data_IF_095123831585
#
_entry.id   IF_095123831585
#
_cell.length_a   1.000
_cell.length_b   1.000
_cell.length_c   1.000
_cell.angle_alpha   90.00
_cell.angle_beta   90.00
_cell.angle_gamma   90.00
#
_symmetry.space_group_name_H-M   'P 1'
#
loop_
_entity.id
_entity.type
_entity.pdbx_description
1 polymer ?
#
# COMPACT_ATOMS: atom_id res chain seq x y z
N UNK A 1 28.73 -29.00 -48.66
CA UNK A 1 29.02 -29.17 -47.61
C UNK A 1 28.40 -27.68 -46.98
N UNK A 2 27.60 -27.20 -46.97
CA UNK A 2 27.26 -26.00 -46.57
C UNK A 2 26.03 -26.05 -45.51
N UNK A 3 26.34 -25.75 -44.17
CA UNK A 3 24.68 -25.65 -43.13
C UNK A 3 24.86 -24.13 -42.80
N UNK A 4 23.30 -23.88 -43.11
CA UNK A 4 22.62 -22.81 -42.63
C UNK A 4 22.22 -23.04 -41.11
N UNK A 5 22.98 -22.39 -40.30
CA UNK A 5 22.20 -22.42 -38.50
C UNK A 5 21.00 -21.30 -38.76
N UNK A 6 20.16 -21.45 -39.10
CA UNK A 6 18.93 -20.55 -38.03
C UNK A 6 18.65 -20.20 -37.12
N UNK A 7 19.18 -19.10 -36.60
CA UNK A 7 19.34 -18.49 -35.08
C UNK A 7 17.92 -18.16 -35.06
N UNK A 8 17.24 -19.06 -34.16
CA UNK A 8 15.79 -18.97 -33.49
C UNK A 8 15.81 -17.39 -32.62
N UNK A 9 15.43 -16.31 -32.74
CA UNK A 9 14.83 -15.32 -32.07
C UNK A 9 13.76 -15.59 -31.13
N UNK A 10 14.12 -16.07 -29.99
CA UNK A 10 12.79 -16.05 -28.95
C UNK A 10 12.35 -14.52 -28.68
N UNK A 11 11.05 -13.97 -29.40
CA UNK A 11 10.85 -12.83 -28.52
C UNK A 11 10.00 -12.83 -27.40
N UNK A 12 10.42 -12.53 -26.56
CA UNK A 12 10.17 -12.68 -25.42
C UNK A 12 9.00 -11.70 -24.71
N UNK A 13 7.91 -11.84 -24.96
CA UNK A 13 6.68 -11.09 -25.10
C UNK A 13 6.76 -10.70 -23.59
N UNK A 14 6.12 -8.52 -23.83
CA UNK A 14 6.02 -8.30 -22.22
C UNK A 14 4.85 -8.85 -21.76
N UNK A 15 5.62 -9.01 -19.96
CA UNK A 15 4.22 -9.43 -19.53
C UNK A 15 3.52 -7.92 -18.98
N UNK A 16 2.28 -7.88 -19.52
CA UNK A 16 1.40 -6.69 -18.37
C UNK A 16 1.48 -6.72 -17.21
N UNK A 17 1.84 -6.33 -16.74
CA UNK A 17 1.57 -5.87 -14.85
C UNK A 17 -0.28 -5.69 -14.88
N UNK A 18 -1.28 -6.73 -14.19
CA UNK A 18 -2.39 -6.56 -13.81
C UNK A 18 -3.03 -6.15 -12.71
N UNK A 19 -3.61 -5.51 -13.13
CA UNK A 19 -4.15 -4.29 -11.48
C UNK A 19 -5.43 -4.94 -10.96
N UNK A 20 -4.81 -4.60 -9.59
CA UNK A 20 -6.58 -5.55 -9.25
C UNK A 20 -6.87 -4.45 -7.48
N UNK A 21 -7.96 -4.30 -7.90
CA UNK A 21 -8.58 -3.51 -6.07
C UNK A 21 -9.75 -4.18 -5.68
N UNK A 22 -10.19 -3.71 -4.36
CA UNK A 22 -11.63 -4.02 -3.94
C UNK A 22 -12.46 -2.65 -4.32
N UNK A 23 -13.41 -3.06 -4.87
CA UNK A 23 -14.31 -1.83 -4.88
C UNK A 23 -15.77 -1.61 -3.66
N UNK A 24 -15.98 -3.09 -3.41
CA UNK A 24 -17.36 -3.16 -2.70
C UNK A 24 -17.37 -4.62 -1.94
N UNK A 25 -18.60 -4.99 -1.62
CA UNK A 25 -18.50 -6.89 -0.82
C UNK A 25 -20.05 -6.52 -0.66
N UNK A 26 -20.07 -8.20 -1.05
CA UNK A 26 -22.02 -7.93 -0.92
C UNK A 26 -22.06 -9.64 -0.56
N UNK A 27 -21.73 -9.87 0.92
CA UNK A 27 -22.26 -10.95 1.47
C UNK A 27 -20.62 -12.16 1.47
N UNK A 28 -20.74 -13.32 0.56
CA UNK A 28 -19.52 -13.75 0.26
C UNK A 28 -18.73 -13.52 -1.10
N UNK A 29 -19.42 -12.40 -1.71
CA UNK A 29 -18.98 -12.01 -2.89
C UNK A 29 -17.81 -10.58 -2.97
N UNK A 30 -16.64 -10.47 -3.59
CA UNK A 30 -16.37 -9.04 -3.27
C UNK A 30 -16.35 -8.65 -4.85
N UNK A 31 -16.64 -7.11 -4.98
CA UNK A 31 -16.72 -6.69 -6.41
C UNK A 31 -14.99 -5.90 -6.57
N UNK A 32 -14.44 -6.53 -7.55
CA UNK A 32 -13.01 -6.43 -7.92
C UNK A 32 -13.33 -5.41 -8.88
N UNK A 33 -11.95 -4.30 -9.06
CA UNK A 33 -11.68 -4.03 -10.42
C UNK A 33 -10.45 -4.69 -10.32
N UNK A 34 -10.44 -4.95 -11.87
CA UNK A 34 -9.20 -6.16 -12.97
C UNK A 34 -9.09 -5.41 -14.05
N UNK A 35 -8.21 -4.89 -13.98
CA UNK A 35 -7.54 -3.89 -15.32
C UNK A 35 -8.20 -3.03 -15.43
N UNK A 36 -8.99 -2.35 -14.50
CA UNK A 36 -10.24 -0.66 -14.88
C UNK A 36 -11.35 -1.64 -14.75
N UNK A 37 -11.99 -3.06 -15.19
CA UNK A 37 -12.82 -3.30 -15.30
C UNK A 37 -13.51 -4.24 -14.03
N UNK A 38 -14.93 -3.52 -13.79
CA UNK A 38 -15.21 -3.87 -12.41
C UNK A 38 -15.69 -5.58 -12.64
N UNK A 39 -15.92 -6.65 -11.44
CA UNK A 39 -15.73 -8.24 -11.46
C UNK A 39 -16.31 -8.45 -10.06
N UNK A 40 -17.54 -9.28 -10.29
CA UNK A 40 -18.09 -9.83 -9.26
C UNK A 40 -17.45 -10.96 -9.21
N UNK A 41 -16.61 -11.38 -7.60
CA UNK A 41 -16.20 -12.69 -7.36
C UNK A 41 -16.67 -13.34 -6.30
N UNK A 42 -17.48 -14.24 -6.11
CA UNK A 42 -17.86 -15.66 -5.28
C UNK A 42 -16.39 -15.91 -4.52
N UNK A 43 -16.67 -16.16 -2.84
CA UNK A 43 -15.41 -16.44 -2.42
C UNK A 43 -15.00 -18.44 -3.29
N UNK A 44 -13.93 -18.58 -3.40
CA UNK A 44 -13.99 -19.67 -4.03
C UNK A 44 -13.52 -19.45 -5.89
N UNK A 45 -14.10 -18.42 -6.25
CA UNK A 45 -14.32 -18.05 -7.93
C UNK A 45 -13.38 -17.83 -8.21
N UNK A 46 -12.49 -18.00 -9.84
CA UNK A 46 -11.58 -17.06 -10.26
C UNK A 46 -11.64 -16.35 -11.56
N UNK A 47 -11.70 -15.26 -11.75
CA UNK A 47 -11.97 -14.66 -12.85
C UNK A 47 -10.47 -14.13 -13.69
N UNK A 48 -9.77 -14.37 -15.25
CA UNK A 48 -8.72 -13.53 -15.26
C UNK A 48 -7.46 -13.25 -14.54
N UNK A 49 -7.04 -15.19 -14.17
CA UNK A 49 -6.20 -15.38 -13.14
C UNK A 49 -6.21 -14.76 -11.50
N UNK A 50 -7.43 -13.93 -10.79
CA UNK A 50 -7.73 -13.69 -9.86
C UNK A 50 -8.70 -14.58 -9.21
N UNK A 51 -7.87 -15.51 -8.06
CA UNK A 51 -9.20 -16.01 -7.20
C UNK A 51 -9.57 -15.61 -6.19
N UNK A 52 -10.63 -15.29 -5.68
CA UNK A 52 -10.96 -14.65 -4.58
C UNK A 52 -10.72 -16.36 -3.25
N UNK A 53 -10.41 -15.96 -2.56
CA UNK A 53 -10.30 -17.06 -1.11
C UNK A 53 -11.18 -16.79 -0.28
N UNK A 54 -11.33 -15.62 0.34
CA UNK A 54 -12.22 -15.00 1.33
C UNK A 54 -12.54 -13.62 1.26
N UNK A 55 -13.92 -13.23 1.67
CA UNK A 55 -14.34 -12.28 1.89
C UNK A 55 -14.76 -11.78 3.44
N UNK A 56 -14.52 -10.36 4.53
CA UNK A 56 -14.38 -10.49 5.61
C UNK A 56 -14.28 -9.00 6.08
N UNK A 57 -15.02 -8.44 6.97
CA UNK A 57 -15.07 -7.18 7.34
C UNK A 57 -14.18 -6.04 6.56
N UNK A 58 -14.79 -5.97 5.43
CA UNK A 58 -14.07 -5.27 4.36
C UNK A 58 -13.24 -5.36 3.59
N UNK A 59 -12.00 -6.61 3.54
CA UNK A 59 -11.07 -7.07 3.56
C UNK A 59 -11.67 -8.36 2.18
N UNK A 60 -10.76 -8.07 0.96
CA UNK A 60 -11.07 -9.04 0.11
C UNK A 60 -9.31 -10.13 0.14
N UNK A 61 -9.53 -11.48 0.62
CA UNK A 61 -8.16 -11.93 -0.01
C UNK A 61 -8.19 -12.80 -1.12
N UNK A 62 -7.03 -12.40 -1.96
CA UNK A 62 -7.70 -13.08 -3.76
C UNK A 62 -5.76 -13.77 -3.42
N UNK A 63 -6.11 -15.02 -4.57
CA UNK A 63 -4.85 -15.59 -4.96
C UNK A 63 -4.90 -15.46 -6.49
N UNK A 64 -3.16 -14.24 -6.82
CA UNK A 64 -3.10 -14.46 -8.14
C UNK A 64 -1.82 -14.53 -8.57
N UNK A 65 -1.10 -15.82 -9.66
CA UNK A 65 -0.06 -16.51 -9.42
C UNK A 65 0.50 -17.17 -8.47
N UNK A 66 -0.55 -17.86 -7.71
CA UNK A 66 -0.26 -18.33 -6.36
C UNK A 66 0.36 -17.53 -5.36
N UNK A 67 0.22 -15.89 -5.48
CA UNK A 67 0.71 -15.06 -4.53
C UNK A 67 -0.69 -14.67 -3.65
N UNK A 68 -1.19 -14.82 -2.96
CA UNK A 68 -1.84 -14.41 -1.67
C UNK A 68 -1.87 -12.60 -1.65
N UNK A 69 -3.08 -12.27 -1.98
CA UNK A 69 -2.92 -10.96 -1.69
C UNK A 69 -4.26 -10.21 -1.29
N UNK A 70 -3.64 -9.55 0.09
CA UNK A 70 -5.18 -8.88 0.96
C UNK A 70 -5.41 -7.77 0.18
N UNK A 71 -6.29 -7.58 -0.52
CA UNK A 71 -7.19 -6.07 -0.53
C UNK A 71 -8.06 -5.95 0.05
N UNK A 72 -7.71 -4.43 0.80
CA UNK A 72 -8.52 -3.21 1.55
C UNK A 72 -10.12 -3.06 0.31
N UNK A 73 -10.85 -2.84 0.90
CA UNK A 73 -12.09 -1.90 0.37
C UNK A 73 -11.83 -0.49 0.40
N UNK A 74 -11.59 0.08 -0.89
CA UNK A 74 -11.33 1.18 -0.66
C UNK A 74 -9.38 1.68 -0.97
N UNK A 75 -8.59 0.04 -1.10
CA UNK A 75 -7.57 0.48 -0.56
C UNK A 75 -6.54 0.39 -1.88
N UNK A 76 -5.51 0.88 -2.34
CA UNK A 76 -4.27 0.86 -2.94
C UNK A 76 -4.82 -0.22 -4.23
N UNK A 77 -4.67 -0.04 -5.57
CA UNK A 77 -4.36 -0.62 -6.48
C UNK A 77 -3.59 -1.30 -6.34
N UNK A 78 -3.18 -2.88 -6.47
CA UNK A 78 -1.77 -3.69 -6.17
C UNK A 78 -2.22 -4.39 -7.77
N UNK A 79 -0.91 -3.46 -8.08
CA UNK A 79 -0.13 -4.11 -9.76
C UNK A 79 0.70 -5.38 -8.93
N UNK A 80 0.10 -6.57 -9.98
CA UNK A 80 0.18 -8.07 -9.65
C UNK A 80 0.28 -8.42 -11.42
N UNK A 81 1.94 -8.73 -11.77
CA UNK A 81 2.20 -9.93 -13.00
C UNK A 81 3.20 -9.07 -13.74
N UNK A 82 4.29 -8.03 -12.80
CA UNK A 82 5.47 -7.59 -13.52
C UNK A 82 6.55 -8.18 -11.59
N UNK A 83 7.28 -8.30 -12.44
CA UNK A 83 8.66 -8.85 -11.08
C UNK A 83 8.27 -7.32 -10.33
N UNK A 84 8.34 -8.52 -9.03
CA UNK A 84 8.38 -7.43 -8.03
C UNK A 84 9.17 -6.05 -8.06
N UNK A 85 8.28 -4.78 -8.08
CA UNK A 85 8.35 -3.89 -8.76
C UNK A 85 8.94 -3.21 -7.23
N UNK A 86 10.79 -2.61 -8.27
CA UNK A 86 11.42 -2.52 -6.99
C UNK A 86 11.42 -1.01 -6.56
N UNK A 87 10.27 -0.81 -6.49
CA UNK A 87 9.55 0.91 -5.82
C UNK A 87 9.66 1.44 -6.93
N UNK A 88 9.54 1.48 -8.59
CA UNK A 88 9.71 2.40 -9.70
C UNK A 88 8.03 2.99 -9.90
N UNK A 89 7.08 2.51 -8.87
CA UNK A 89 6.23 2.81 -9.41
C UNK A 89 6.59 4.46 -9.42
N UNK A 90 4.94 5.18 -9.68
CA UNK A 90 5.32 6.82 -9.86
C UNK A 90 3.65 7.09 -9.30
N UNK A 91 2.79 6.03 -9.42
CA UNK A 91 1.19 6.53 -8.98
C UNK A 91 1.12 5.36 -8.16
N UNK A 92 -0.23 6.18 -6.46
CA UNK A 92 -0.47 5.69 -5.77
C UNK A 92 -2.32 6.30 -6.26
N UNK A 93 -3.21 5.16 -6.41
CA UNK A 93 -4.55 5.65 -6.32
C UNK A 93 -5.29 5.11 -5.36
N UNK A 94 -5.82 5.37 -4.51
CA UNK A 94 -6.64 5.07 -3.48
C UNK A 94 -8.29 5.90 -3.07
N UNK A 95 -9.28 4.45 -2.80
CA UNK A 95 -10.32 5.45 -2.81
C UNK A 95 -10.85 4.89 -1.02
N UNK A 96 -11.90 6.03 -1.16
CA UNK A 96 -12.15 6.73 0.48
C UNK A 96 -13.03 5.09 1.04
N UNK A 97 -12.44 4.99 2.18
CA UNK A 97 -12.88 3.61 3.30
C UNK A 97 -14.43 4.28 4.14
N UNK A 98 -14.69 3.29 4.64
CA UNK A 98 -15.83 4.07 5.71
C UNK A 98 -15.23 5.26 6.52
N UNK A 99 -16.18 6.33 6.68
CA UNK A 99 -15.72 7.50 7.15
C UNK A 99 -15.23 8.61 6.01
N UNK A 100 -15.08 7.99 4.62
CA UNK A 100 -14.33 9.02 4.25
C UNK A 100 -12.73 9.12 4.24
N UNK A 101 -12.23 8.60 5.01
CA UNK A 101 -10.60 8.25 5.51
C UNK A 101 -10.48 7.11 4.41
N UNK A 102 -9.07 7.51 3.92
CA UNK A 102 -8.56 6.69 3.01
C UNK A 102 -7.54 5.70 3.67
N UNK A 103 -7.18 4.39 4.01
CA UNK A 103 -6.71 3.60 4.33
C UNK A 103 -5.87 3.20 2.97
N UNK A 104 -4.92 2.34 3.18
CA UNK A 104 -3.86 1.68 2.60
C UNK A 104 -3.02 0.51 3.30
N UNK A 105 -2.53 -0.60 2.65
CA UNK A 105 -1.74 -1.74 2.62
C UNK A 105 -0.32 -0.97 2.18
N UNK A 106 0.64 -1.34 3.23
CA UNK A 106 2.39 -0.98 2.79
C UNK A 106 3.06 -1.53 3.80
N UNK A 107 4.63 -0.80 3.60
CA UNK A 107 5.61 -1.44 4.54
C UNK A 107 6.21 -0.54 4.82
N UNK A 108 7.09 -0.67 6.16
CA UNK A 108 7.88 0.33 6.42
C UNK A 108 9.05 -0.45 6.63
N UNK A 109 10.45 -0.63 6.10
CA UNK A 109 11.56 -1.30 6.22
C UNK A 109 11.51 -2.72 5.67
N UNK A 110 10.74 -2.36 4.94
CA UNK A 110 9.91 -4.26 4.09
C UNK A 110 8.98 -4.87 5.08
N UNK A 111 8.39 -4.80 6.14
CA UNK A 111 7.35 -5.10 7.12
C UNK A 111 6.07 -4.63 6.75
N UNK A 112 5.03 -5.36 6.59
CA UNK A 112 4.09 -5.00 6.81
C UNK A 112 3.06 -4.00 7.24
N UNK A 113 2.50 -2.95 6.76
CA UNK A 113 2.11 -2.18 7.90
C UNK A 113 0.50 -1.32 7.12
N UNK A 114 -0.42 -1.32 8.14
CA UNK A 114 -1.94 -0.29 7.45
C UNK A 114 -1.51 0.74 7.73
N UNK A 115 -1.74 1.81 6.91
CA UNK A 115 -1.88 3.26 7.12
C UNK A 115 -3.11 3.57 6.88
N UNK A 116 -3.33 5.01 7.24
CA UNK A 116 -4.25 5.71 6.98
C UNK A 116 -3.35 6.82 6.81
N UNK A 117 -4.36 7.84 6.05
CA UNK A 117 -3.50 8.92 4.83
C UNK A 117 -4.25 10.51 5.86
N UNK A 118 -3.30 10.54 6.46
CA UNK A 118 -3.44 12.27 7.38
C UNK A 118 -2.57 13.40 7.05
N UNK A 119 -3.48 14.45 6.03
CA UNK A 119 -2.59 15.81 5.56
C UNK A 119 -2.66 16.36 7.07
N UNK A 120 -2.98 16.20 8.32
CA UNK A 120 -2.68 16.67 9.22
C UNK A 120 -1.18 16.68 9.97
N UNK A 121 -0.86 15.24 9.92
CA UNK A 121 0.03 14.87 10.44
C UNK A 121 1.58 15.45 9.90
N UNK A 122 2.61 15.92 10.23
CA UNK A 122 3.50 16.48 9.92
C UNK A 122 4.44 14.87 9.66
N UNK A 123 4.29 14.56 10.53
CA UNK A 123 5.32 13.10 10.22
C UNK A 123 4.91 11.92 9.91
N UNK A 124 5.09 10.80 9.42
CA UNK A 124 4.40 9.36 9.45
C UNK A 124 4.49 8.96 11.28
N UNK A 125 3.59 8.65 11.53
CA UNK A 125 3.24 8.48 12.81
C UNK A 125 2.68 6.94 13.17
N UNK A 126 3.39 6.65 14.64
CA UNK A 126 2.94 5.18 14.92
C UNK A 126 3.44 5.15 16.16
N UNK A 127 2.26 4.07 17.14
CA UNK A 127 2.61 3.69 18.57
C UNK A 127 3.42 2.96 19.09
N UNK A 128 3.62 2.97 19.92
CA UNK A 128 5.05 1.87 20.63
C UNK A 128 5.24 0.49 19.96
N UNK A 129 3.60 -0.16 20.30
CA UNK A 129 3.19 -1.56 19.73
C UNK A 129 4.21 -1.90 18.45
N UNK A 130 4.04 -1.13 17.57
CA UNK A 130 4.33 -1.04 15.96
C UNK A 130 5.70 -0.97 15.71
N UNK A 131 6.05 -0.04 16.46
CA UNK A 131 7.53 0.44 16.14
C UNK A 131 8.45 -0.86 16.72
N UNK A 132 7.58 -1.48 17.89
CA UNK A 132 8.39 -2.40 18.51
C UNK A 132 8.35 -4.00 17.54
N UNK A 133 7.15 -4.09 17.03
CA UNK A 133 6.51 -5.33 15.96
C UNK A 133 7.43 -4.83 14.49
N UNK A 134 7.87 -4.00 14.42
CA UNK A 134 8.49 -3.40 13.30
C UNK A 134 9.97 -3.62 13.89
N UNK A 135 10.65 -3.87 14.78
CA UNK A 135 12.03 -3.81 15.00
C UNK A 135 12.73 -2.63 14.69
N UNK A 136 11.81 -1.02 14.86
CA UNK A 136 12.86 0.02 15.10
C UNK A 136 13.47 0.57 15.95
N UNK A 137 14.62 0.68 16.04
CA UNK A 137 15.81 0.81 16.88
C UNK A 137 15.08 2.41 17.50
N UNK A 138 13.62 2.68 17.81
CA UNK A 138 13.33 4.40 18.02
C UNK A 138 13.67 4.75 19.20
N UNK A 139 14.38 4.10 20.46
CA UNK A 139 15.29 4.27 22.09
C UNK A 139 16.33 4.86 21.48
N UNK A 140 17.26 4.81 20.43
CA UNK A 140 18.04 5.42 19.75
C UNK A 140 18.15 6.66 19.22
N UNK A 141 16.37 6.98 19.05
CA UNK A 141 15.64 8.00 18.44
C UNK A 141 16.05 9.22 19.00
N UNK A 142 15.57 10.66 18.86
CA UNK A 142 15.67 11.90 19.38
C UNK A 142 14.18 11.94 20.15
N UNK A 143 14.47 11.76 21.35
CA UNK A 143 13.18 12.04 21.92
C UNK A 143 13.10 13.53 21.53
N UNK A 144 11.54 13.53 22.18
CA UNK A 144 10.69 15.36 21.86
C UNK A 144 9.48 15.26 22.09
N UNK A 145 8.82 16.30 22.38
CA UNK A 145 7.26 16.55 22.19
C UNK A 145 6.69 17.00 21.38
N UNK A 146 5.53 15.99 20.84
CA UNK A 146 4.45 16.64 19.30
C UNK A 146 3.23 17.21 20.17
N UNK A 147 2.86 17.98 19.60
CA UNK A 147 1.02 18.74 19.77
C UNK A 147 0.46 17.81 19.61
N UNK A 148 -0.59 17.51 19.74
CA UNK A 148 -1.88 16.69 19.48
C UNK A 148 -3.11 17.28 19.69
N UNK A 149 -4.21 17.01 19.28
CA UNK A 149 -5.54 16.93 19.58
C UNK A 149 -5.87 16.81 21.01
N UNK A 150 -5.19 15.49 21.72
CA UNK A 150 -5.20 15.47 22.93
C UNK A 150 -4.10 16.14 24.06
N UNK A 151 -3.67 16.95 23.66
CA UNK A 151 -2.13 17.11 24.41
C UNK A 151 -0.83 17.21 23.83
N UNK A 152 -0.14 17.66 24.38
CA UNK A 152 1.24 17.13 24.05
C UNK A 152 1.81 15.83 24.65
N UNK A 153 2.32 15.28 23.66
CA UNK A 153 2.67 14.09 23.92
C UNK A 153 4.34 13.77 23.57
N UNK A 154 5.15 12.62 24.86
CA UNK A 154 6.03 12.20 24.31
C UNK A 154 6.46 11.54 22.99
N UNK A 155 7.57 11.93 22.57
CA UNK A 155 7.92 11.04 20.96
C UNK A 155 9.22 10.78 20.91
N UNK A 156 9.66 10.27 19.81
CA UNK A 156 10.88 9.47 19.66
C UNK A 156 10.89 9.81 18.34
N UNK A 157 11.29 11.03 17.43
CA UNK A 157 11.80 11.05 15.97
C UNK A 157 12.79 9.92 15.66
N UNK A 158 12.16 9.09 14.80
CA UNK A 158 13.69 8.25 13.82
C UNK A 158 13.52 8.46 12.30
N UNK A 159 14.33 7.76 11.77
CA UNK A 159 14.38 7.85 10.03
C UNK A 159 14.03 6.51 9.93
N UNK A 160 12.72 6.42 9.26
CA UNK A 160 12.12 5.19 8.44
C UNK A 160 13.44 5.04 7.26
N UNK A 161 14.58 3.64 6.74
CA UNK A 161 15.07 3.72 5.99
C UNK A 161 14.30 3.44 4.90
N UNK A 162 12.93 2.79 4.38
CA UNK A 162 12.07 2.80 3.21
C UNK A 162 10.56 2.87 3.85
N UNK A 163 9.96 3.57 3.18
CA UNK A 163 8.34 3.40 2.92
C UNK A 163 7.62 3.15 1.95
N UNK A 164 6.78 2.24 1.97
CA UNK A 164 6.19 1.42 0.52
C UNK A 164 4.78 1.59 0.74
N UNK A 165 4.34 2.31 -0.59
CA UNK A 165 2.18 1.96 -0.84
C UNK A 165 2.48 1.53 -2.39
N UNK A 166 1.58 0.54 -2.15
CA UNK A 166 1.89 0.41 -3.62
C UNK A 166 2.91 -0.66 -4.51
N UNK A 167 3.14 -0.02 -5.66
CA UNK A 167 4.31 0.00 -6.04
C UNK A 167 5.49 1.10 -5.90
N UNK A 168 4.86 2.16 -5.16
CA UNK A 168 5.88 3.14 -4.97
C UNK A 168 6.59 3.22 -3.91
N UNK A 169 7.69 3.71 -3.88
CA UNK A 169 8.73 3.69 -2.68
C UNK A 169 9.45 4.94 -2.39
N UNK A 170 9.45 5.28 -1.20
CA UNK A 170 10.32 6.53 -0.69
C UNK A 170 10.98 6.15 0.64
N UNK A 171 12.27 6.69 0.31
CA UNK A 171 13.19 6.48 1.47
C UNK A 171 13.55 7.70 2.48
N UNK A 172 13.80 7.41 3.34
CA UNK A 172 14.91 8.52 4.72
C UNK A 172 13.35 9.21 5.04
N UNK A 173 12.74 8.37 5.15
CA UNK A 173 11.14 8.65 5.71
C UNK A 173 11.34 8.88 7.31
N UNK A 174 11.15 11.06 8.01
CA UNK A 174 10.95 10.83 9.12
C UNK A 174 9.62 10.35 9.69
N UNK A 175 10.26 10.28 10.80
CA UNK A 175 9.15 9.29 11.40
C UNK A 175 8.56 9.72 13.16
N UNK A 176 7.64 9.50 13.84
CA UNK A 176 7.43 9.71 15.16
C UNK A 176 7.15 8.23 15.44
N UNK A 177 7.24 8.14 16.36
CA UNK A 177 7.18 6.88 17.70
C UNK A 177 6.21 7.29 18.64
N UNK A 178 5.15 7.58 19.23
CA UNK A 178 4.57 7.56 20.58
C UNK A 178 4.44 6.55 21.57
N UNK A 179 4.71 7.36 22.83
CA UNK A 179 4.69 6.22 24.05
C UNK A 179 3.60 5.36 24.23
N UNK A 180 2.27 5.94 23.60
CA UNK A 180 1.28 5.38 23.53
C UNK A 180 0.63 4.79 22.43
N UNK A 181 -0.23 3.42 22.62
CA UNK A 181 -0.53 2.50 21.60
C UNK A 181 -1.39 3.51 20.45
N UNK A 182 -1.38 3.24 19.30
CA UNK A 182 -2.41 3.96 18.49
C UNK A 182 -2.80 2.40 16.60
N UNK A 183 -4.10 3.10 17.03
CA UNK A 183 -4.57 1.38 15.96
C UNK A 183 -4.01 1.36 14.62
N UNK A 184 -3.40 2.38 14.29
CA UNK A 184 -3.30 2.84 12.83
C UNK A 184 -2.20 3.50 12.61
N UNK A 185 -1.00 3.33 12.02
CA UNK A 185 0.13 4.34 11.16
C UNK A 185 -0.35 4.86 10.53
N UNK A 186 -0.37 6.91 10.96
CA UNK A 186 -0.43 8.01 9.83
C UNK A 186 0.74 8.10 8.86
N UNK A 187 0.13 8.05 7.79
CA UNK A 187 0.97 8.23 6.48
C UNK A 187 0.86 9.84 6.55
N UNK A 188 1.87 10.78 6.83
CA UNK A 188 1.91 11.97 7.36
C UNK A 188 2.67 12.78 6.44
N UNK A 189 3.00 13.86 6.84
CA UNK A 189 3.46 14.65 5.20
C UNK A 189 4.99 14.43 4.85
N UNK A 190 6.26 14.41 5.78
CA UNK A 190 7.36 13.56 5.75
C UNK A 190 7.06 12.59 4.06
N UNK A 191 6.30 12.35 3.95
CA UNK A 191 5.83 11.03 3.04
C UNK A 191 5.21 12.00 2.24
N UNK A 192 3.69 12.49 2.43
CA UNK A 192 3.15 13.06 1.66
C UNK A 192 3.65 13.91 0.78
N UNK A 193 4.17 14.63 1.00
CA UNK A 193 4.91 16.11 0.08
C UNK A 193 5.83 15.60 -0.79
N UNK A 194 6.12 13.92 -0.96
CA UNK A 194 7.06 13.82 -1.92
C UNK A 194 5.95 13.84 -3.45
N UNK A 195 4.63 13.86 -3.12
CA UNK A 195 3.46 13.40 -4.34
C UNK A 195 2.79 15.00 -4.20
N UNK A 196 2.53 15.13 -5.60
CA UNK A 196 0.82 15.60 -5.63
C UNK A 196 -0.34 14.99 -5.78
N UNK A 197 -0.65 15.43 -4.62
CA UNK A 197 -2.20 15.28 -4.25
C UNK A 197 -3.25 15.44 -5.25
N UNK A 198 -4.16 15.07 -5.63
CA UNK A 198 -5.46 14.72 -6.18
C UNK A 198 -6.70 14.56 -5.37
N UNK A 199 -7.61 15.37 -4.82
CA UNK A 199 -8.74 14.35 -4.79
C UNK A 199 -10.12 14.69 -5.48
N UNK A 200 -10.65 13.41 -5.74
CA UNK A 200 -11.85 13.76 -6.88
C UNK A 200 -12.56 12.52 -6.06
N UNK A 201 -13.85 13.33 -5.60
CA UNK A 201 -14.86 12.84 -4.82
C UNK A 201 -14.53 11.50 -3.69
N UNK A 202 -14.49 10.29 -4.13
CA UNK A 202 -14.16 9.66 -3.11
C UNK A 202 -13.17 8.53 -4.07
N UNK A 203 -11.81 9.30 -4.22
CA UNK A 203 -10.78 9.06 -4.86
C UNK A 203 -9.07 9.80 -4.97
N UNK A 204 -8.42 9.80 -4.01
CA UNK A 204 -7.28 10.05 -3.65
C UNK A 204 -6.12 9.71 -4.41
N UNK A 205 -5.73 10.46 -5.37
CA UNK A 205 -4.21 9.95 -6.21
C UNK A 205 -3.12 10.96 -5.69
N UNK A 206 -2.06 10.13 -5.64
CA UNK A 206 -0.99 10.67 -5.68
C UNK A 206 0.03 10.07 -6.36
N UNK A 207 0.99 11.42 -7.04
CA UNK A 207 1.70 11.17 -7.90
C UNK A 207 2.95 11.87 -7.70
N UNK A 208 4.01 11.08 -7.82
CA UNK A 208 4.97 10.94 -6.93
C UNK A 208 5.82 12.16 -7.82
N UNK A 209 6.77 13.33 -7.15
CA UNK A 209 7.12 14.70 -7.91
C UNK A 209 8.70 14.15 -8.43
N UNK A 210 9.34 13.80 -8.13
CA UNK A 210 10.92 13.47 -7.93
C UNK A 210 11.19 11.79 -7.34
#
# INVERSE_FOLDING_TARGET
>A
MKHVVAAALLIAAPAFAQTVSMSGSLGDKALLMIDGAPRTLAAGSTVQGVKLLSVSGGDAVVEVKGKRVTLLLGGAQVSIGGAPSDGGGTQIVLAAGSGGHFFTGGSINGKAVRFLVDTGATYVSMGINEAERLGLAYRTGQRGMTQTANGAMAVYKVSLGSVRVGDVQVYNVEALVGEAPMDQVLLGNSFLTRFQMKRENDTLTLNKRY
#
